data_IF_998269106290
#
_entry.id   IF_998269106290
#
_cell.length_a   1.000
_cell.length_b   1.000
_cell.length_c   1.000
_cell.angle_alpha   90.00
_cell.angle_beta   90.00
_cell.angle_gamma   90.00
#
_symmetry.space_group_name_H-M   'P 1'
#
loop_
_entity.id
_entity.type
_entity.pdbx_description
1 polymer ?
#
# COMPACT_ATOMS: atom_id res chain seq x y z
N UNK A 1 19.15 -14.91 1.97
CA UNK A 1 18.59 -13.80 1.89
C UNK A 1 17.81 -13.29 0.57
N UNK A 2 16.92 -12.34 1.02
CA UNK A 2 16.66 -12.21 -0.53
C UNK A 2 17.32 -10.78 -0.74
N UNK A 3 17.45 -10.97 -2.17
CA UNK A 3 18.37 -10.11 -2.88
C UNK A 3 17.93 -8.37 -2.79
N UNK A 4 18.84 -7.83 -2.62
CA UNK A 4 18.15 -6.27 -2.75
C UNK A 4 17.61 -5.49 -3.74
N UNK A 5 16.56 -5.17 -3.88
CA UNK A 5 15.69 -4.31 -4.46
C UNK A 5 14.74 -5.65 -5.39
N UNK A 6 14.92 -6.77 -5.21
CA UNK A 6 13.77 -7.96 -5.64
C UNK A 6 13.19 -8.54 -4.60
N UNK A 7 11.96 -8.77 -5.51
CA UNK A 7 10.55 -9.33 -4.79
C UNK A 7 10.71 -10.82 -5.04
N UNK A 8 10.75 -11.82 -4.35
CA UNK A 8 10.75 -13.25 -4.48
C UNK A 8 9.30 -13.42 -5.19
N UNK A 9 9.31 -14.08 -6.28
CA UNK A 9 8.16 -14.25 -7.11
C UNK A 9 7.39 -15.45 -7.28
N UNK A 10 8.46 -16.82 -7.26
CA UNK A 10 7.72 -17.97 -6.86
C UNK A 10 8.82 -18.68 -6.50
N UNK A 11 8.07 -19.61 -5.82
CA UNK A 11 8.85 -21.08 -5.58
C UNK A 11 8.55 -22.22 -6.25
N UNK A 12 8.98 -23.17 -6.63
CA UNK A 12 9.00 -24.24 -7.62
C UNK A 12 9.83 -25.30 -7.90
N UNK A 13 9.42 -26.29 -7.30
CA UNK A 13 10.72 -27.77 -7.26
C UNK A 13 11.71 -26.90 -6.42
N UNK A 14 11.72 -26.34 -5.09
CA UNK A 14 12.92 -25.17 -4.45
C UNK A 14 13.70 -24.23 -5.26
N UNK A 15 13.07 -24.47 -6.44
CA UNK A 15 13.82 -23.26 -7.03
C UNK A 15 12.73 -21.74 -6.71
N UNK A 16 13.71 -21.03 -6.31
CA UNK A 16 13.37 -19.30 -6.01
C UNK A 16 13.18 -18.82 -7.66
N UNK A 17 12.54 -17.73 -8.07
CA UNK A 17 12.79 -17.05 -8.86
C UNK A 17 12.26 -15.48 -8.26
N UNK A 18 12.94 -14.53 -8.71
CA UNK A 18 12.35 -13.39 -8.86
C UNK A 18 12.10 -12.00 -9.71
N UNK A 19 11.72 -11.17 -9.26
CA UNK A 19 11.27 -10.22 -10.13
C UNK A 19 11.61 -8.64 -9.88
N UNK A 20 11.97 -7.42 -10.22
CA UNK A 20 12.19 -6.24 -10.19
C UNK A 20 11.22 -5.13 -10.87
N UNK A 21 10.86 -4.34 -9.94
CA UNK A 21 10.27 -3.89 -10.45
C UNK A 21 10.59 -1.99 -10.61
N UNK A 22 11.36 -1.57 -11.34
CA UNK A 22 12.19 -0.05 -11.24
C UNK A 22 11.27 0.60 -11.46
N UNK A 23 11.06 2.23 -10.43
CA UNK A 23 10.33 3.41 -10.30
C UNK A 23 10.24 3.67 -11.58
N UNK A 24 8.84 3.93 -11.87
CA UNK A 24 8.82 4.50 -13.22
C UNK A 24 7.16 5.37 -12.91
N UNK A 25 7.45 6.79 -12.35
CA UNK A 25 6.75 7.63 -11.95
C UNK A 25 5.47 7.79 -13.63
N UNK A 26 4.59 7.82 -12.90
CA UNK A 26 3.23 8.01 -13.92
C UNK A 26 3.27 7.11 -14.96
N UNK A 27 3.85 6.07 -14.79
CA UNK A 27 3.75 5.10 -16.28
C UNK A 27 4.50 6.26 -18.11
N UNK A 28 5.17 7.59 -18.08
CA UNK A 28 5.43 7.85 -18.70
C UNK A 28 7.30 7.24 -19.21
N UNK A 29 7.63 6.43 -20.23
CA UNK A 29 8.66 6.23 -20.67
C UNK A 29 9.07 6.69 -22.11
N UNK A 30 10.75 7.27 -21.73
CA UNK A 30 10.90 7.34 -23.36
C UNK A 30 11.55 6.30 -24.08
N UNK A 31 12.07 6.44 -25.33
CA UNK A 31 12.23 5.64 -26.27
C UNK A 31 13.41 4.70 -25.88
N UNK A 32 14.20 5.54 -25.88
CA UNK A 32 15.58 4.96 -25.17
C UNK A 32 15.63 3.45 -24.12
N UNK A 33 14.58 4.81 -22.86
CA UNK A 33 14.70 3.68 -21.37
C UNK A 33 13.83 2.73 -21.87
N UNK A 34 12.70 2.62 -22.81
CA UNK A 34 11.90 1.39 -23.48
C UNK A 34 12.42 0.67 -23.63
N UNK A 35 13.56 0.62 -24.72
CA UNK A 35 14.93 -0.90 -25.21
C UNK A 35 15.54 -1.16 -24.10
N UNK A 36 16.03 -0.04 -23.35
CA UNK A 36 16.88 -0.99 -22.00
C UNK A 36 16.05 -1.35 -21.47
N UNK A 37 14.91 -1.73 -21.09
CA UNK A 37 14.30 -2.78 -20.43
C UNK A 37 14.17 -4.05 -21.36
N UNK A 38 13.79 -3.81 -22.32
CA UNK A 38 14.09 -4.92 -23.38
C UNK A 38 15.10 -5.58 -23.45
N UNK A 39 16.21 -5.00 -23.94
CA UNK A 39 17.53 -5.43 -23.66
C UNK A 39 18.37 -6.21 -22.64
N UNK A 40 18.21 -5.48 -20.80
CA UNK A 40 17.85 -6.32 -20.04
C UNK A 40 17.18 -7.60 -19.93
N UNK A 41 15.94 -7.35 -20.24
CA UNK A 41 14.77 -8.44 -19.86
C UNK A 41 15.58 -9.66 -20.93
N UNK A 42 16.12 -9.71 -22.12
CA UNK A 42 16.48 -10.48 -23.11
C UNK A 42 17.86 -10.71 -22.65
N UNK A 43 19.02 -10.24 -21.87
CA UNK A 43 20.07 -10.29 -21.60
C UNK A 43 19.92 -11.58 -20.40
N UNK A 44 19.13 -11.36 -19.23
CA UNK A 44 19.03 -12.21 -18.40
C UNK A 44 17.43 -13.31 -18.25
N UNK A 45 16.95 -13.14 -19.40
CA UNK A 45 15.93 -14.44 -20.01
C UNK A 45 14.56 -13.70 -19.16
N UNK A 46 14.54 -12.54 -18.99
CA UNK A 46 13.31 -12.27 -18.29
C UNK A 46 12.27 -12.27 -18.84
N UNK A 47 11.31 -11.85 -18.15
CA UNK A 47 10.00 -11.85 -18.97
C UNK A 47 9.41 -10.33 -18.59
N UNK A 48 9.16 -8.93 -19.39
CA UNK A 48 8.65 -8.20 -18.93
C UNK A 48 7.07 -8.08 -18.72
N UNK A 49 6.31 -7.60 -17.76
CA UNK A 49 5.11 -7.39 -17.12
C UNK A 49 4.52 -6.27 -16.69
N UNK A 50 3.58 -5.42 -18.02
CA UNK A 50 2.94 -4.39 -17.56
C UNK A 50 1.99 -4.69 -16.30
N UNK A 51 2.01 -3.91 -15.12
CA UNK A 51 1.66 -3.58 -14.25
C UNK A 51 0.43 -2.77 -13.91
N UNK A 52 -0.64 -3.09 -13.12
CA UNK A 52 -1.80 -2.16 -13.28
C UNK A 52 -1.75 -0.69 -12.70
N UNK A 53 -0.36 -0.24 -12.08
CA UNK A 53 0.38 0.68 -11.77
C UNK A 53 1.16 1.55 -12.22
N UNK A 54 0.84 1.04 -13.61
CA UNK A 54 1.72 1.66 -14.82
C UNK A 54 3.19 1.25 -14.87
N UNK A 55 3.74 0.19 -13.90
CA UNK A 55 5.24 -0.12 -14.21
C UNK A 55 5.46 -1.30 -15.07
N UNK A 56 6.65 -1.35 -15.15
CA UNK A 56 7.35 -2.46 -15.86
C UNK A 56 7.79 -3.26 -15.19
N UNK A 57 7.72 -4.31 -15.32
CA UNK A 57 8.09 -5.25 -13.93
C UNK A 57 8.95 -6.64 -14.86
N UNK A 58 10.24 -6.86 -14.84
CA UNK A 58 11.00 -8.03 -15.18
C UNK A 58 11.17 -9.35 -14.31
N UNK A 59 10.76 -10.17 -14.98
CA UNK A 59 9.91 -11.37 -13.96
C UNK A 59 11.53 -12.54 -14.54
N UNK A 60 10.75 -13.27 -13.29
CA UNK A 60 11.92 -15.06 -13.87
C UNK A 60 13.50 -14.39 -13.58
N UNK A 61 13.78 -13.69 -13.09
CA UNK A 61 15.14 -13.37 -12.71
C UNK A 61 15.50 -14.61 -12.09
N UNK A 62 17.00 -14.97 -11.74
CA UNK A 62 17.78 -15.47 -10.84
C UNK A 62 18.49 -14.62 -9.60
N UNK A 63 18.90 -15.27 -8.52
CA UNK A 63 18.97 -14.48 -7.74
C UNK A 63 20.47 -14.08 -7.62
N UNK A 64 21.19 -14.10 -8.16
CA UNK A 64 22.70 -14.22 -8.56
C UNK A 64 23.20 -13.07 -9.55
N UNK A 65 21.82 -12.62 -10.31
CA UNK A 65 21.98 -11.77 -11.55
C UNK A 65 21.04 -10.69 -10.98
N UNK A 66 20.45 -10.34 -10.28
CA UNK A 66 19.93 -8.94 -9.38
C UNK A 66 20.79 -8.03 -9.71
N UNK A 67 21.61 -7.48 -8.96
CA UNK A 67 22.63 -6.73 -9.07
C UNK A 67 22.85 -6.04 -10.27
N UNK A 68 23.67 -6.92 -11.38
CA UNK A 68 23.71 -7.11 -12.47
C UNK A 68 22.62 -6.46 -13.70
N UNK A 69 21.28 -6.92 -12.95
CA UNK A 69 20.17 -6.41 -13.75
C UNK A 69 19.35 -4.37 -12.90
N UNK A 70 19.78 -4.55 -12.12
CA UNK A 70 20.12 -3.08 -11.52
C UNK A 70 21.16 -1.88 -12.22
N UNK A 71 22.62 -2.67 -12.24
CA UNK A 71 22.83 -2.06 -13.01
C UNK A 71 23.09 -1.58 -14.40
N UNK A 72 22.68 -2.95 -15.07
CA UNK A 72 22.45 -2.75 -16.68
C UNK A 72 21.08 -1.56 -16.98
N UNK A 73 20.24 -1.62 -15.79
CA UNK A 73 19.10 -0.91 -16.11
C UNK A 73 19.72 0.68 -15.49
N UNK A 74 21.08 0.76 -14.74
CA UNK A 74 21.34 1.91 -14.42
C UNK A 74 20.14 3.11 -13.52
N UNK A 75 19.92 2.20 -12.50
CA UNK A 75 18.83 2.48 -11.83
C UNK A 75 19.20 1.76 -10.60
N UNK A 76 18.85 2.82 -9.33
CA UNK A 76 18.69 2.44 -8.16
C UNK A 76 17.71 1.25 -7.33
N UNK A 77 18.49 0.08 -6.73
CA UNK A 77 17.50 -0.82 -6.25
C UNK A 77 16.44 -0.46 -5.50
N UNK A 78 14.72 -0.87 -6.52
CA UNK A 78 13.75 -0.45 -5.30
C UNK A 78 13.40 -1.03 -3.99
N UNK A 79 13.92 0.05 -3.45
CA UNK A 79 14.09 0.20 -1.41
C UNK A 79 13.01 0.78 -1.35
N UNK A 80 12.87 -0.13 -0.08
CA UNK A 80 11.40 0.87 0.99
C UNK A 80 10.42 -0.34 1.13
N UNK A 81 9.62 0.38 2.28
CA UNK A 81 8.99 -0.08 2.82
C UNK A 81 7.91 -1.46 2.46
N UNK A 82 7.67 -2.64 2.84
CA UNK A 82 6.52 -3.50 2.32
C UNK A 82 5.09 -2.82 2.32
N UNK A 83 5.03 -2.41 3.42
CA UNK A 83 3.85 -1.22 3.97
C UNK A 83 4.08 0.45 3.18
N UNK A 84 3.79 0.40 2.22
CA UNK A 84 4.46 2.16 1.90
C UNK A 84 2.90 2.27 0.90
N UNK A 85 3.46 3.43 0.48
CA UNK A 85 2.54 4.39 -0.51
C UNK A 85 3.46 3.85 -1.93
N UNK A 86 2.82 3.10 -2.76
CA UNK A 86 2.87 2.49 -4.13
C UNK A 86 2.97 3.64 -4.47
N UNK A 87 3.51 3.49 -6.38
CA UNK A 87 3.31 4.41 -7.33
C UNK A 87 2.21 4.97 -7.60
N UNK A 88 2.26 6.25 -7.99
CA UNK A 88 0.39 6.92 -8.14
C UNK A 88 0.54 6.75 -9.27
N UNK A 89 -0.69 6.28 -9.79
CA UNK A 89 -1.07 6.08 -10.70
C UNK A 89 -1.91 7.50 -11.55
N UNK A 90 -1.55 7.44 -13.14
CA UNK A 90 -1.74 9.07 -13.34
C UNK A 90 -2.43 8.44 -14.58
N UNK A 91 -3.19 9.49 -15.30
CA UNK A 91 -3.73 9.61 -16.22
C UNK A 91 -3.23 10.66 -17.09
N UNK A 92 -3.34 10.61 -18.82
CA UNK A 92 -2.31 11.44 -19.49
C UNK A 92 -2.93 13.39 -18.96
N UNK A 93 -3.93 13.39 -18.38
CA UNK A 93 -4.28 14.67 -18.14
C UNK A 93 -4.64 15.61 -19.27
N UNK A 94 -4.54 16.99 -19.41
CA UNK A 94 -4.53 18.24 -20.30
C UNK A 94 -3.10 18.44 -21.49
N UNK A 95 -1.86 17.06 -20.24
CA UNK A 95 -1.03 17.35 -21.26
C UNK A 95 -0.81 16.57 -22.66
N UNK A 96 -1.36 15.65 -22.60
CA UNK A 96 -1.72 14.89 -23.66
C UNK A 96 -2.96 14.15 -23.88
N UNK A 97 -3.86 14.64 -23.28
CA UNK A 97 -5.46 13.90 -23.62
C UNK A 97 -6.46 15.25 -24.08
N UNK A 98 -7.00 15.86 -25.35
CA UNK A 98 -8.19 16.18 -25.09
C UNK A 98 -9.39 16.47 -24.16
N UNK A 99 -9.45 15.43 -23.52
CA UNK A 99 -10.82 15.39 -22.37
C UNK A 99 -10.41 16.03 -20.77
N UNK A 100 -8.98 15.71 -20.58
CA UNK A 100 -8.17 16.66 -19.36
C UNK A 100 -9.11 17.81 -19.18
N UNK A 101 -9.20 17.94 -18.03
CA UNK A 101 -10.07 19.58 -17.26
C UNK A 101 -8.79 19.90 -16.75
N UNK A 102 -8.06 19.20 -15.87
CA UNK A 102 -7.14 19.44 -15.12
C UNK A 102 -5.59 18.71 -15.72
N UNK A 103 -4.33 19.10 -15.02
CA UNK A 103 -2.95 18.75 -15.33
C UNK A 103 -2.78 17.50 -14.33
N UNK A 104 -3.27 16.36 -14.56
CA UNK A 104 -3.37 14.92 -13.50
C UNK A 104 -1.60 14.59 -13.46
N UNK A 105 -1.08 14.98 -14.79
CA UNK A 105 0.81 14.39 -14.75
C UNK A 105 1.72 15.47 -13.48
N UNK A 106 1.33 16.88 -13.68
CA UNK A 106 1.76 17.92 -12.83
C UNK A 106 1.36 17.48 -11.18
N UNK A 107 0.43 17.53 -10.89
CA UNK A 107 -0.41 17.30 -9.80
C UNK A 107 0.17 15.37 -9.39
N UNK A 108 0.09 14.62 -10.16
CA UNK A 108 0.47 13.23 -9.98
C UNK A 108 1.98 12.93 -9.42
N UNK A 109 2.76 13.71 -10.30
CA UNK A 109 4.12 13.85 -10.08
C UNK A 109 4.67 14.21 -9.06
N UNK A 110 3.91 15.87 -7.87
CA UNK A 110 4.59 15.93 -7.25
C UNK A 110 4.05 15.04 -6.06
N UNK A 111 2.94 14.44 -5.84
CA UNK A 111 2.28 13.83 -5.04
C UNK A 111 3.19 12.39 -4.73
N UNK A 112 4.31 11.92 -6.04
CA UNK A 112 4.89 10.38 -6.47
C UNK A 112 6.25 11.10 -5.65
N UNK A 113 6.31 12.57 -6.36
CA UNK A 113 8.00 12.85 -5.21
C UNK A 113 7.54 13.02 -3.83
N UNK A 114 6.33 13.57 -3.14
CA UNK A 114 6.18 13.30 -1.91
C UNK A 114 5.94 12.27 -1.04
N UNK A 115 5.42 11.17 -1.54
CA UNK A 115 5.02 10.15 -1.01
C UNK A 115 5.63 8.80 -1.25
N UNK A 116 5.52 8.55 -2.42
CA UNK A 116 6.17 7.43 -3.16
C UNK A 116 7.17 6.40 -1.93
N UNK A 117 7.01 5.39 -1.64
CA UNK A 117 7.78 4.70 -0.83
C UNK A 117 8.26 4.74 0.79
N UNK A 118 7.33 6.28 1.03
CA UNK A 118 6.92 6.16 1.89
C UNK A 118 6.41 5.48 3.07
N UNK A 119 6.64 4.73 4.67
CA UNK A 119 6.22 3.94 5.36
C UNK A 119 5.11 4.18 5.88
N UNK A 120 4.21 3.44 5.60
CA UNK A 120 2.71 3.36 6.14
C UNK A 120 2.01 2.00 7.19
N UNK A 121 0.91 2.22 7.40
CA UNK A 121 0.50 1.24 8.57
C UNK A 121 -0.03 0.14 7.60
N UNK A 122 -0.35 0.20 6.42
CA UNK A 122 -0.38 -0.89 5.40
C UNK A 122 -0.09 -0.28 4.04
N UNK A 123 -0.11 -1.09 2.85
CA UNK A 123 0.15 -0.97 1.58
C UNK A 123 -0.65 0.50 0.97
N UNK A 124 -0.27 1.56 0.60
CA UNK A 124 -1.64 2.88 0.35
C UNK A 124 -1.41 3.19 -1.76
N UNK A 125 -2.41 3.32 -1.96
CA UNK A 125 -2.08 3.59 -3.57
C UNK A 125 -2.90 4.77 -3.59
N UNK A 126 -2.71 6.01 -4.40
CA UNK A 126 -2.90 6.69 -4.85
C UNK A 126 -3.48 6.86 -6.62
N UNK A 127 -4.34 7.88 -6.97
CA UNK A 127 -4.49 7.39 -8.03
C UNK A 127 -4.97 9.18 -8.45
N UNK A 128 -4.62 9.78 -9.67
CA UNK A 128 -4.89 11.13 -10.47
C UNK A 128 -5.62 11.07 -11.44
N UNK A 129 -6.96 12.07 -11.65
CA UNK A 129 -7.26 11.56 -12.93
C UNK A 129 -7.46 13.14 -13.17
N UNK A 130 -7.40 13.77 -14.47
CA UNK A 130 -7.57 14.97 -14.89
C UNK A 130 -9.02 14.88 -14.91
N UNK A 131 -9.89 13.97 -15.35
CA UNK A 131 -11.58 14.18 -15.81
C UNK A 131 -12.34 12.90 -15.31
N UNK A 132 -13.74 13.29 -15.20
CA UNK A 132 -14.62 12.62 -14.69
C UNK A 132 -14.15 10.83 -14.95
N UNK A 133 -13.39 10.38 -16.64
CA UNK A 133 -13.73 9.32 -16.94
C UNK A 133 -12.79 8.31 -16.14
N UNK A 134 -11.77 8.99 -15.23
CA UNK A 134 -10.83 8.16 -14.42
C UNK A 134 -10.27 7.10 -14.74
N UNK A 135 -9.72 7.36 -15.98
CA UNK A 135 -8.64 6.23 -16.31
C UNK A 135 -7.38 5.42 -15.33
N UNK A 136 -7.12 6.44 -14.39
CA UNK A 136 -6.51 6.08 -12.99
C UNK A 136 -7.05 5.32 -12.22
N UNK A 137 -8.40 5.37 -12.40
CA UNK A 137 -9.42 4.23 -10.96
C UNK A 137 -9.42 5.02 -9.94
N UNK A 138 -9.78 6.48 -9.76
CA UNK A 138 -9.21 6.83 -8.22
C UNK A 138 -10.51 6.83 -7.54
N UNK A 139 -11.51 5.69 -7.66
CA UNK A 139 -12.46 5.57 -6.79
C UNK A 139 -12.39 4.18 -6.42
N UNK A 140 -11.47 3.29 -6.36
CA UNK A 140 -10.48 2.01 -6.07
C UNK A 140 -9.30 2.17 -5.25
N UNK A 141 -8.75 3.71 -5.61
CA UNK A 141 -7.45 3.89 -4.71
C UNK A 141 -7.75 4.67 -3.10
N UNK A 142 -6.84 4.31 -2.08
CA UNK A 142 -7.03 4.85 -0.83
C UNK A 142 -6.68 6.18 -0.46
N UNK A 143 -6.30 7.09 -1.71
CA UNK A 143 -6.41 8.45 -2.07
C UNK A 143 -7.04 8.31 -3.63
N UNK A 144 -7.92 9.11 -3.94
CA UNK A 144 -8.36 9.41 -5.03
C UNK A 144 -8.33 11.16 -5.78
N UNK A 145 -7.98 11.15 -6.52
CA UNK A 145 -8.10 12.80 -6.98
C UNK A 145 -8.77 13.00 -8.25
N UNK A 146 -9.31 13.50 -8.62
CA UNK A 146 -10.04 14.12 -9.54
C UNK A 146 -10.14 15.09 -9.98
N UNK A 147 -9.89 15.78 -10.99
CA UNK A 147 -9.87 17.10 -11.99
C UNK A 147 -11.39 17.24 -12.49
N UNK A 148 -11.82 18.38 -11.84
CA UNK A 148 -13.05 19.10 -12.89
C UNK A 148 -13.24 20.09 -13.16
N UNK A 149 -14.21 20.80 -13.60
CA UNK A 149 -13.74 22.59 -14.34
C UNK A 149 -13.57 23.18 -13.18
N UNK A 150 -13.96 23.05 -12.17
CA UNK A 150 -13.91 23.80 -10.89
C UNK A 150 -13.07 23.47 -10.64
N UNK A 151 -11.69 22.86 -10.06
CA UNK A 151 -10.87 22.33 -9.61
C UNK A 151 -10.36 21.32 -9.57
N UNK A 152 -10.27 20.76 -8.15
CA UNK A 152 -10.28 19.10 -7.83
C UNK A 152 -10.95 18.34 -6.73
N UNK A 153 -11.54 17.62 -7.15
CA UNK A 153 -12.34 16.41 -6.03
C UNK A 153 -11.41 15.30 -5.05
N UNK A 154 -11.65 15.51 -4.33
CA UNK A 154 -10.58 14.32 -3.36
C UNK A 154 -11.65 12.97 -2.85
N UNK A 155 -11.13 11.83 -2.94
CA UNK A 155 -12.14 10.74 -2.23
C UNK A 155 -10.96 9.55 -1.57
N UNK A 156 -11.75 9.36 -0.54
CA UNK A 156 -10.57 8.67 0.20
C UNK A 156 -11.36 7.18 0.16
N UNK A 157 -10.56 5.93 0.99
CA UNK A 157 -11.00 5.11 1.53
C UNK A 157 -11.11 3.69 0.30
N UNK A 158 -10.53 4.28 -0.98
CA UNK A 158 -11.37 3.00 -1.80
C UNK A 158 -10.12 2.13 -2.10
N UNK A 159 -11.05 0.96 -2.09
CA UNK A 159 -9.66 -0.44 -2.85
C UNK A 159 -10.17 -1.30 -3.18
N UNK A 160 -9.15 -2.07 -4.58
CA UNK A 160 -9.61 -3.09 -5.10
C UNK A 160 -8.79 -4.36 -4.41
N UNK A 161 -9.48 -5.63 -4.28
CA UNK A 161 -8.82 -6.74 -3.82
C UNK A 161 -10.01 -7.52 -3.56
N UNK A 162 -9.71 -8.66 -2.33
CA UNK A 162 -10.96 -9.17 -1.85
C UNK A 162 -11.95 -9.25 -1.44
N UNK A 163 -11.50 -7.75 -0.92
CA UNK A 163 -12.60 -7.20 -0.36
C UNK A 163 -12.93 -5.82 -0.68
N UNK A 164 -13.51 -5.27 -2.05
CA UNK A 164 -13.30 -4.27 -2.57
C UNK A 164 -14.67 -3.34 -1.96
N UNK A 165 -13.99 -2.09 -1.98
CA UNK A 165 -14.55 -0.75 -1.35
C UNK A 165 -14.39 0.33 -2.98
N UNK A 166 -15.07 1.24 -2.85
CA UNK A 166 -15.53 2.36 -2.97
C UNK A 166 -14.92 3.73 -2.59
N UNK A 167 -13.92 4.38 -3.37
CA UNK A 167 -13.69 5.53 -2.40
C UNK A 167 -15.27 6.67 -1.84
N UNK A 168 -14.97 7.56 -1.04
CA UNK A 168 -15.92 8.06 -0.47
C UNK A 168 -15.10 10.36 -0.88
N UNK A 169 -16.66 10.52 -1.31
CA UNK A 169 -15.86 11.90 -1.34
C UNK A 169 -15.52 12.49 -0.10
N UNK A 170 -14.28 13.32 -0.27
CA UNK A 170 -14.11 13.93 1.26
C UNK A 170 -14.09 15.65 1.51
N UNK A 171 -13.73 16.15 -0.05
CA UNK A 171 -14.09 17.28 -0.43
C UNK A 171 -13.90 17.52 -2.01
N UNK A 172 -14.40 18.94 -2.34
CA UNK A 172 -14.62 19.20 -3.96
C UNK A 172 -13.82 20.52 -4.14
N UNK A 173 -13.71 21.05 -5.82
CA UNK A 173 -13.28 22.65 -5.87
C UNK A 173 -12.05 22.81 -5.10
N UNK A 174 -11.31 21.93 -4.57
CA UNK A 174 -9.79 22.15 -4.59
C UNK A 174 -8.85 23.23 -5.54
N UNK A 175 -8.07 23.99 -5.08
CA UNK A 175 -6.95 24.36 -5.85
C UNK A 175 -5.56 23.08 -5.57
N UNK A 176 -4.73 23.27 -6.63
CA UNK A 176 -3.76 22.95 -6.76
C UNK A 176 -2.83 22.35 -5.07
N UNK A 177 -2.69 23.63 -4.68
CA UNK A 177 -1.76 23.28 -3.10
C UNK A 177 -2.61 22.79 -2.44
N UNK A 178 -4.32 23.31 -2.02
CA UNK A 178 -4.88 22.44 -1.35
C UNK A 178 -5.06 21.47 -1.60
N UNK A 179 -5.11 20.75 -2.65
CA UNK A 179 -5.08 19.08 -3.11
C UNK A 179 -3.78 18.69 -2.54
N UNK A 180 -2.53 19.10 -2.22
CA UNK A 180 -1.42 18.80 -1.65
C UNK A 180 -1.65 18.91 -0.16
N UNK A 181 -2.14 19.68 0.20
CA UNK A 181 -2.16 20.19 1.77
C UNK A 181 -2.96 18.64 2.74
N UNK A 182 -4.45 18.87 1.82
CA UNK A 182 -5.09 17.70 2.18
C UNK A 182 -4.84 16.28 2.10
N UNK A 183 -3.74 16.09 1.19
CA UNK A 183 -3.37 15.25 1.00
C UNK A 183 -2.67 14.13 2.27
N UNK A 184 -1.31 15.54 2.54
CA UNK A 184 -0.69 15.64 3.54
C UNK A 184 -1.29 14.97 4.64
N UNK A 185 -2.34 16.16 5.43
CA UNK A 185 -3.44 15.86 6.03
C UNK A 185 -4.12 14.13 6.53
N UNK A 186 -4.45 13.83 5.28
CA UNK A 186 -5.13 12.37 5.22
C UNK A 186 -4.11 11.38 5.88
N UNK A 187 -2.82 11.72 4.89
CA UNK A 187 -1.68 10.93 4.99
C UNK A 187 -1.22 10.69 6.94
N UNK A 188 -0.71 11.92 7.11
CA UNK A 188 -0.72 11.88 8.43
C UNK A 188 -1.75 11.58 9.84
N UNK A 189 -3.12 11.65 9.46
CA UNK A 189 -3.67 11.24 10.28
C UNK A 189 -4.26 9.50 9.77
N UNK A 190 -3.90 9.44 9.01
CA UNK A 190 -3.98 7.54 8.82
C UNK A 190 -2.84 6.83 9.64
N UNK A 191 -1.66 7.49 9.43
CA UNK A 191 -0.33 7.32 9.81
C UNK A 191 -0.47 7.31 11.85
N UNK A 192 -1.45 8.19 12.35
CA UNK A 192 -1.26 8.22 13.62
C UNK A 192 -2.21 7.80 14.11
N UNK A 193 -3.27 7.65 13.48
CA UNK A 193 -4.61 5.93 14.37
C UNK A 193 -4.41 4.83 13.63
N UNK A 194 -4.41 4.65 12.62
CA UNK A 194 -4.72 3.57 11.93
C UNK A 194 -3.67 2.55 12.86
N UNK A 195 -4.61 0.59 12.88
CA UNK A 195 -3.35 -0.02 13.05
C UNK A 195 -3.11 -0.77 11.67
N UNK A 196 -2.21 -2.14 11.91
CA UNK A 196 -1.94 -2.12 10.52
C UNK A 196 -3.41 -2.65 9.72
N UNK A 197 -3.70 -1.79 8.72
CA UNK A 197 -4.91 -2.17 8.25
C UNK A 197 -5.45 -1.12 6.98
N UNK A 198 -6.06 -1.25 6.25
CA UNK A 198 -6.04 -0.60 4.71
C UNK A 198 -6.54 0.89 5.40
N UNK A 199 -6.62 1.83 4.55
CA UNK A 199 -7.11 3.16 4.59
C UNK A 199 -9.06 3.15 4.95
N UNK A 200 -9.59 2.38 4.18
CA UNK A 200 -10.89 1.84 3.84
C UNK A 200 -11.18 1.54 5.04
N UNK A 201 -10.52 0.33 5.75
CA UNK A 201 -10.98 -0.28 6.99
C UNK A 201 -10.88 0.08 8.44
N UNK A 202 -10.10 1.22 8.19
CA UNK A 202 -9.54 2.36 9.34
C UNK A 202 -11.21 3.30 9.26
N UNK A 203 -11.06 3.45 7.70
CA UNK A 203 -12.75 4.56 7.86
C UNK A 203 -13.82 4.01 8.37
N UNK A 204 -14.14 2.18 7.95
CA UNK A 204 -14.81 1.27 8.08
C UNK A 204 -14.90 1.32 9.84
N UNK A 205 -14.08 1.36 10.85
CA UNK A 205 -13.27 0.91 11.76
C UNK A 205 -14.26 2.44 12.80
N UNK A 206 -13.43 3.19 12.81
CA UNK A 206 -13.62 4.91 12.55
C UNK A 206 -15.22 5.51 12.37
N UNK A 207 -15.70 5.47 11.33
CA UNK A 207 -16.99 5.40 10.91
C UNK A 207 -16.40 6.96 9.98
N UNK A 208 -17.03 7.34 8.67
CA UNK A 208 -16.53 7.93 7.48
C UNK A 208 -16.61 9.63 7.92
N UNK A 209 -17.76 9.64 8.40
CA UNK A 209 -18.15 10.92 8.71
C UNK A 209 -17.49 11.61 10.66
N UNK A 210 -16.73 10.83 11.34
CA UNK A 210 -15.85 10.86 11.67
C UNK A 210 -14.60 11.31 11.21
N UNK A 211 -13.93 10.63 10.46
CA UNK A 211 -12.91 10.89 9.72
C UNK A 211 -12.64 11.95 9.25
N UNK A 212 -14.00 12.66 7.95
CA UNK A 212 -14.05 13.98 7.74
C UNK A 212 -14.31 14.42 8.11
N UNK A 213 -14.94 14.71 9.66
CA UNK A 213 -14.78 15.74 10.41
C UNK A 213 -13.61 16.08 10.92
N UNK A 214 -12.79 15.41 11.31
CA UNK A 214 -11.26 15.54 11.39
C UNK A 214 -10.48 15.85 10.68
N UNK A 215 -10.17 14.75 9.43
CA UNK A 215 -9.47 15.30 8.86
C UNK A 215 -9.99 17.02 8.12
N UNK A 216 -11.02 17.51 7.53
CA UNK A 216 -11.88 18.56 7.63
C UNK A 216 -11.36 19.94 8.60
N UNK A 217 -11.17 19.37 9.58
CA UNK A 217 -10.86 20.57 10.44
C UNK A 217 -9.30 20.68 10.92
N UNK A 218 -8.74 19.67 10.46
CA UNK A 218 -7.83 19.73 10.11
C UNK A 218 -7.03 21.07 9.37
N UNK A 219 -7.53 20.51 7.55
CA UNK A 219 -7.62 21.30 6.77
C UNK A 219 -8.19 22.82 6.94
N UNK A 220 -9.17 23.23 7.61
CA UNK A 220 -9.97 24.13 7.61
C UNK A 220 -9.14 25.14 8.72
N UNK A 221 -9.05 24.48 9.93
CA UNK A 221 -8.54 25.24 11.34
C UNK A 221 -8.35 24.85 12.78
N UNK A 222 -7.44 23.69 12.26
CA UNK A 222 -6.99 23.15 13.57
C UNK A 222 -7.63 22.72 14.53
N UNK A 223 -8.83 22.83 14.85
CA UNK A 223 -10.09 21.97 15.94
C UNK A 223 -11.27 21.45 15.29
N UNK A 224 -11.76 20.44 15.54
CA UNK A 224 -12.91 20.16 14.69
C UNK A 224 -13.85 20.36 16.08
N UNK A 225 -15.06 20.91 15.55
CA UNK A 225 -16.45 21.19 17.25
C UNK A 225 -17.20 19.84 16.72
N UNK A 226 -16.78 18.72 17.27
CA UNK A 226 -17.64 17.77 17.97
C UNK A 226 -18.60 16.92 16.79
N UNK A 227 -18.32 15.84 16.61
CA UNK A 227 -19.43 14.81 16.44
C UNK A 227 -19.06 13.63 17.13
N UNK A 228 -19.76 13.80 18.25
CA UNK A 228 -19.59 12.48 19.24
C UNK A 228 -20.08 11.04 18.22
N UNK A 229 -19.21 10.12 18.57
CA UNK A 229 -19.01 8.61 18.10
C UNK A 229 -20.51 8.09 17.85
N UNK A 230 -20.91 7.74 16.57
CA UNK A 230 -22.30 7.12 16.74
C UNK A 230 -21.98 5.61 16.85
N UNK A 231 -20.64 4.81 17.24
CA UNK A 231 -20.27 3.91 18.00
C UNK A 231 -19.62 4.06 19.81
N UNK A 232 -20.29 3.76 20.50
CA UNK A 232 -19.55 3.47 22.12
C UNK A 232 -18.36 2.76 21.60
N UNK A 233 -17.05 4.29 22.32
CA UNK A 233 -15.53 3.32 22.54
C UNK A 233 -15.84 2.60 23.87
N UNK A 234 -15.40 1.36 23.66
CA UNK A 234 -14.85 0.66 25.02
C UNK A 234 -14.53 1.42 26.09
N UNK A 235 -14.41 1.74 27.32
CA UNK A 235 -14.35 2.11 28.47
C UNK A 235 -12.70 0.91 28.67
N UNK A 236 -11.58 2.10 29.30
CA UNK A 236 -10.71 1.27 29.46
C UNK A 236 -10.31 -0.29 30.67
N UNK A 237 -11.81 -0.43 30.65
CA UNK A 237 -11.91 -1.99 31.81
C UNK A 237 -12.30 -2.71 30.75
N UNK A 238 -13.24 -2.26 30.05
CA UNK A 238 -14.32 -2.82 28.98
C UNK A 238 -13.36 -4.15 28.29
N UNK A 239 -13.62 -5.85 28.39
CA UNK A 239 -13.13 -6.55 27.84
C UNK A 239 -13.56 -6.15 26.29
N UNK A 240 -12.73 -5.71 25.11
CA UNK A 240 -13.09 -5.47 23.89
C UNK A 240 -13.45 -7.00 23.07
N UNK A 241 -14.61 -6.95 22.86
CA UNK A 241 -15.28 -8.00 22.12
C UNK A 241 -15.10 -8.01 20.81
N UNK A 242 -14.16 -8.77 19.93
CA UNK A 242 -13.68 -8.62 18.68
C UNK A 242 -15.33 -7.92 18.02
N UNK A 243 -15.04 -6.71 17.12
CA UNK A 243 -16.32 -6.25 16.18
C UNK A 243 -15.94 -7.09 14.74
N UNK A 244 -16.86 -7.80 14.10
CA UNK A 244 -16.66 -8.26 12.94
C UNK A 244 -16.49 -7.70 12.03
N UNK A 245 -15.25 -7.46 11.46
CA UNK A 245 -14.80 -6.80 10.08
C UNK A 245 -13.38 -6.90 10.32
N UNK A 246 -12.34 -7.45 11.12
CA UNK A 246 -10.98 -8.23 10.54
C UNK A 246 -11.48 -9.06 10.29
N UNK A 247 -10.35 -9.91 9.20
CA UNK A 247 -10.72 -11.21 8.34
C UNK A 247 -10.72 -12.30 9.14
N UNK A 248 -10.55 -12.46 10.88
CA UNK A 248 -10.61 -13.37 11.47
C UNK A 248 -11.19 -13.16 12.70
N UNK A 249 -11.99 -14.15 13.79
CA UNK A 249 -12.64 -14.16 14.65
C UNK A 249 -11.78 -14.48 16.10
N UNK A 250 -9.79 -14.34 15.44
CA UNK A 250 -8.87 -15.00 16.56
C UNK A 250 -8.80 -15.87 17.51
N UNK A 251 -8.81 -16.86 17.66
CA UNK A 251 -8.59 -17.49 18.96
C UNK A 251 -7.55 -17.38 19.96
N UNK A 252 -6.73 -16.73 19.54
CA UNK A 252 -5.56 -16.25 20.23
C UNK A 252 -5.62 -15.15 21.21
N UNK A 253 -5.18 -15.63 22.43
CA UNK A 253 -5.49 -14.06 23.27
C UNK A 253 -3.89 -14.31 24.05
N UNK A 254 -3.56 -13.22 24.42
CA UNK A 254 -2.58 -12.44 25.38
C UNK A 254 -1.99 -13.44 26.27
N UNK A 255 -0.81 -13.72 26.08
CA UNK A 255 -0.55 -14.94 27.11
C UNK A 255 -0.30 -16.38 26.15
N UNK A 256 -0.76 -16.32 25.07
CA UNK A 256 -0.59 -17.88 24.50
C UNK A 256 0.47 -17.73 23.61
N UNK A 257 1.26 -18.72 23.63
CA UNK A 257 2.43 -19.14 22.80
C UNK A 257 1.63 -18.83 21.24
N UNK A 258 2.26 -18.10 20.44
CA UNK A 258 2.46 -18.30 18.42
C UNK A 258 2.96 -19.48 18.40
N UNK A 259 1.72 -20.26 17.40
CA UNK A 259 1.83 -21.53 16.73
C UNK A 259 1.89 -21.67 15.66
N UNK A 260 2.26 -23.03 14.98
CA UNK A 260 1.95 -22.83 13.70
C UNK A 260 0.46 -22.19 13.03
N UNK A 261 -0.24 -22.64 13.23
CA UNK A 261 -1.99 -22.38 13.32
C UNK A 261 -2.29 -21.09 13.21
N UNK A 262 -1.67 -20.23 14.10
CA UNK A 262 -2.04 -18.99 15.01
C UNK A 262 -1.74 -18.01 13.46
N UNK A 263 -3.06 -17.29 13.22
CA UNK A 263 -3.42 -15.98 12.44
C UNK A 263 -2.46 -14.73 12.30
N UNK A 264 -2.32 -14.58 11.18
CA UNK A 264 -0.83 -13.08 11.33
C UNK A 264 -1.74 -12.38 11.92
N UNK A 265 -2.94 -11.76 11.32
CA UNK A 265 -3.66 -10.45 12.32
C UNK A 265 -3.73 -10.41 13.49
N UNK A 266 -4.18 -11.84 14.02
CA UNK A 266 -4.25 -11.90 15.43
C UNK A 266 -2.91 -11.75 16.23
N UNK A 267 -1.92 -12.67 15.79
CA UNK A 267 -0.87 -11.94 16.23
C UNK A 267 -0.32 -10.48 16.25
N UNK A 268 0.14 -9.73 15.50
CA UNK A 268 0.47 -8.55 15.18
C UNK A 268 -0.93 -7.42 15.82
N UNK A 269 -1.96 -7.95 16.05
CA UNK A 269 -2.75 -7.44 16.72
C UNK A 269 -2.66 -7.59 18.28
N UNK A 270 -2.14 -8.52 18.52
CA UNK A 270 -2.37 -8.91 19.87
C UNK A 270 -0.47 -8.64 20.85
N UNK A 271 0.59 -8.91 19.91
CA UNK A 271 1.90 -8.72 19.94
C UNK A 271 2.22 -8.06 19.29
N UNK A 272 2.14 -6.76 18.98
CA UNK A 272 2.90 -6.04 17.72
C UNK A 272 4.21 -5.73 17.86
N UNK A 273 4.92 -5.63 18.89
CA UNK A 273 6.04 -6.00 19.19
C UNK A 273 7.38 -7.33 17.98
N UNK A 274 6.57 -8.20 17.67
CA UNK A 274 6.56 -9.10 16.58
C UNK A 274 6.44 -8.76 14.84
N UNK A 275 6.34 -7.72 14.90
CA UNK A 275 6.22 -6.61 13.51
C UNK A 275 7.89 -6.93 12.71
N UNK A 276 8.82 -6.70 13.64
CA UNK A 276 10.03 -6.53 13.12
C UNK A 276 10.60 -7.59 12.97
N UNK A 277 10.51 -8.50 13.59
CA UNK A 277 10.76 -10.15 13.39
C UNK A 277 9.60 -10.41 12.07
N UNK A 278 8.73 -10.30 11.55
CA UNK A 278 8.01 -10.87 10.69
C UNK A 278 8.90 -10.25 9.45
N UNK A 279 9.18 -8.68 9.65
CA UNK A 279 9.76 -8.22 8.46
C UNK A 279 11.12 -8.88 8.03
N UNK A 280 11.68 -9.09 9.17
CA UNK A 280 13.34 -9.50 9.12
C UNK A 280 13.40 -11.13 7.72
N UNK A 281 12.11 -11.69 8.33
CA UNK A 281 12.00 -13.06 7.32
C UNK A 281 11.33 -12.69 6.12
N UNK A 282 11.20 -11.49 5.60
CA UNK A 282 10.57 -10.60 4.32
C UNK A 282 9.04 -10.91 4.63
N UNK A 283 8.55 -10.82 5.60
CA UNK A 283 7.23 -10.99 5.50
C UNK A 283 6.61 -9.50 6.16
N UNK A 284 6.80 -8.67 4.67
CA UNK A 284 6.34 -6.59 4.95
C UNK A 284 4.88 -6.42 4.70
N UNK A 285 4.21 -7.59 4.04
CA UNK A 285 2.89 -6.98 3.96
C UNK A 285 1.75 -7.59 4.74
N UNK A 286 1.44 -6.88 6.44
CA UNK A 286 0.80 -7.85 7.27
C UNK A 286 -0.30 -7.34 7.26
N UNK A 287 -0.59 -6.40 6.63
CA UNK A 287 -1.65 -5.52 5.97
C UNK A 287 -2.69 -5.63 5.53
N UNK A 288 -2.13 -6.75 4.74
CA UNK A 288 -2.06 -7.22 3.44
C UNK A 288 -3.47 -8.54 3.64
N UNK A 289 -5.00 -8.32 2.54
CA UNK A 289 -5.74 -9.66 3.16
C UNK A 289 -5.47 -10.77 2.47
N UNK A 290 -4.31 -11.04 1.72
CA UNK A 290 -3.67 -12.19 1.74
C UNK A 290 -2.80 -12.59 3.05
N UNK A 291 -1.99 -11.71 3.46
CA UNK A 291 -1.22 -12.32 4.36
C UNK A 291 -2.11 -12.03 5.90
N UNK A 292 -2.99 -11.19 6.22
CA UNK A 292 -3.92 -11.15 6.93
C UNK A 292 -4.69 -12.39 8.09
N UNK A 293 -5.11 -13.23 6.44
CA UNK A 293 -5.75 -14.65 7.17
C UNK A 293 -5.43 -15.53 7.12
N UNK A 294 -3.94 -15.35 6.80
CA UNK A 294 -2.82 -16.97 6.96
C UNK A 294 -2.48 -17.02 7.71
N UNK A 295 -2.27 -18.04 7.78
CA UNK A 295 -1.39 -19.03 9.16
C UNK A 295 0.44 -19.00 9.31
N UNK A 296 0.62 -18.87 10.19
CA UNK A 296 2.21 -18.78 10.13
C UNK A 296 3.11 -19.44 9.39
N UNK A 297 2.67 -20.91 9.61
CA UNK A 297 3.22 -22.03 8.72
C UNK A 297 3.02 -21.55 6.96
N UNK A 298 1.76 -21.12 6.70
CA UNK A 298 1.71 -21.18 5.11
C UNK A 298 2.22 -19.67 4.73
N UNK A 299 2.98 -18.91 5.76
CA UNK A 299 3.35 -17.73 5.23
C UNK A 299 5.41 -17.93 5.50
N UNK A 300 5.62 -18.78 6.26
CA UNK A 300 6.66 -19.62 6.06
C UNK A 300 7.10 -20.27 4.73
N UNK A 301 6.39 -20.86 4.36
CA UNK A 301 6.34 -21.79 3.12
C UNK A 301 6.30 -20.71 2.01
N UNK A 302 5.33 -19.65 1.88
CA UNK A 302 5.18 -18.93 0.86
C UNK A 302 6.59 -18.51 0.31
N UNK A 303 7.25 -17.69 1.82
CA UNK A 303 8.50 -16.48 1.85
C UNK A 303 9.37 -17.49 1.79
N UNK A 304 9.79 -18.58 1.92
CA UNK A 304 10.56 -20.11 1.87
C UNK A 304 11.13 -19.56 3.21
N UNK A 305 10.78 -19.52 4.29
CA UNK A 305 11.49 -19.23 5.89
C UNK A 305 11.24 -20.91 6.38
N UNK A 306 12.73 -20.93 7.06
CA UNK A 306 12.20 -21.88 8.54
C UNK A 306 10.87 -21.97 9.17
N UNK A 307 10.10 -22.87 9.24
CA UNK A 307 8.93 -22.42 10.38
C UNK A 307 9.28 -22.85 11.86
N UNK A 308 10.40 -23.58 12.15
CA UNK A 308 10.86 -23.66 13.68
C UNK A 308 11.56 -22.11 14.02
N UNK A 309 11.80 -21.74 13.11
CA UNK A 309 13.62 -20.45 13.03
C UNK A 309 11.67 -19.22 12.93
N UNK A 310 11.16 -19.32 12.71
CA UNK A 310 10.78 -18.09 12.58
C UNK A 310 9.46 -18.09 13.68
N UNK A 311 9.03 -19.35 14.04
CA UNK A 311 8.37 -19.31 15.65
C UNK A 311 9.09 -19.09 16.75
N UNK A 312 10.60 -20.00 16.70
CA UNK A 312 11.15 -19.48 17.75
C UNK A 312 11.44 -18.29 18.04
N UNK A 313 11.74 -17.36 16.98
CA UNK A 313 11.95 -15.66 16.84
C UNK A 313 10.95 -14.67 17.43
N UNK A 314 9.91 -15.21 16.81
CA UNK A 314 8.38 -14.46 17.21
C UNK A 314 8.12 -15.05 18.61
N UNK A 315 8.07 -16.04 19.28
CA UNK A 315 8.01 -16.34 20.39
C UNK A 315 9.13 -15.71 21.58
N UNK A 316 9.87 -15.03 21.07
CA UNK A 316 11.15 -14.46 21.81
C UNK A 316 11.04 -12.96 22.30
N UNK A 317 9.71 -12.60 21.77
CA UNK A 317 9.82 -11.05 21.93
C UNK A 317 8.30 -10.86 22.59
N UNK A 318 7.31 -12.06 23.24
CA UNK A 318 6.36 -12.23 23.70
C UNK A 318 6.35 -12.66 24.98
#
# INVERSE_FOLDING_TARGET
MLPKGANLQKIHNGKKTYAVTPHLPAGFVKPDMLRKYADVAERYGGILKLTSAQRIMITALKAEDIENVWADLGMEPAMGFANCVRSIKICPGIAFCKRGKQDSVKLGLELDKRWHKKEMPSRMKFGVAGCANSCSEIYIKDIGVMGTDDGWDVYVGGSAGSHPRLAEKLIEGLQYDEVLQIVDIIVEYYQQYADIERVGQFIDRIGFKKFKADVLARFYQGVSVTSEPEVPQSKDSDKIAPIAGGLTEGTLVIGDRIAQDSIIADIVRIYPQTVPVFRSFGMGCLGCPSSAGEPVSRAAEIHGSDLADLLAALNAVI
#
